data_IF_793918610555
#
_entry.id   IF_793918610555
#
_cell.length_a   1.000
_cell.length_b   1.000
_cell.length_c   1.000
_cell.angle_alpha   90.00
_cell.angle_beta   90.00
_cell.angle_gamma   90.00
#
_symmetry.space_group_name_H-M   'P 1'
#
loop_
_entity.id
_entity.type
_entity.pdbx_description
1 polymer ?
#
# COMPACT_ATOMS: atom_id res chain seq x y z
N UNK A 1 -2.53 4.78 -26.93
CA UNK A 1 -4.05 5.49 -27.42
C UNK A 1 -4.97 4.92 -27.89
N UNK A 2 -4.59 3.94 -28.72
CA UNK A 2 -5.73 2.52 -29.36
C UNK A 2 -6.45 2.42 -28.24
N UNK A 3 -6.26 1.64 -27.35
CA UNK A 3 -6.80 1.06 -25.99
C UNK A 3 -7.64 1.95 -25.28
N UNK A 4 -7.37 3.17 -25.19
CA UNK A 4 -8.46 4.27 -24.44
C UNK A 4 -9.12 4.37 -25.08
N UNK A 5 -9.07 4.82 -27.07
CA UNK A 5 -10.70 5.00 -27.70
C UNK A 5 -11.33 3.54 -28.03
N UNK A 6 -10.75 2.67 -28.35
CA UNK A 6 -11.04 1.56 -28.62
C UNK A 6 -11.66 0.55 -27.39
N UNK A 7 -11.37 0.73 -26.11
CA UNK A 7 -11.92 0.34 -24.91
C UNK A 7 -11.14 -1.05 -24.61
N UNK A 8 -10.01 -1.28 -25.24
CA UNK A 8 -9.54 -2.30 -25.22
C UNK A 8 -8.51 -2.56 -24.11
N UNK A 9 -8.27 -3.55 -23.78
CA UNK A 9 -7.26 -3.89 -22.36
C UNK A 9 -5.79 -2.74 -23.05
N UNK A 10 -5.31 -2.29 -21.62
CA UNK A 10 -4.23 -2.29 -22.30
C UNK A 10 -2.62 -2.65 -22.04
N UNK A 11 -2.01 -2.74 -23.07
CA UNK A 11 -0.74 -3.14 -23.13
C UNK A 11 -0.05 -3.62 -21.55
N UNK A 12 0.00 -4.98 -21.45
CA UNK A 12 0.87 -5.56 -19.89
C UNK A 12 2.37 -4.78 -20.01
N UNK A 13 3.06 -4.17 -21.06
CA UNK A 13 4.11 -3.77 -20.72
C UNK A 13 4.05 -2.49 -20.15
N UNK A 14 2.64 -1.74 -20.20
CA UNK A 14 2.25 -0.46 -19.58
C UNK A 14 2.17 -0.38 -18.13
N UNK A 15 1.58 -1.54 -17.33
CA UNK A 15 2.04 -2.34 -16.34
C UNK A 15 2.84 -2.33 -15.80
N UNK A 16 4.17 -3.34 -16.44
CA UNK A 16 5.38 -3.72 -16.32
C UNK A 16 6.16 -2.50 -15.67
N UNK A 17 5.99 -1.25 -16.71
CA UNK A 17 7.02 0.05 -16.97
C UNK A 17 6.54 0.39 -15.91
N UNK A 18 5.17 0.52 -15.03
CA UNK A 18 4.86 1.68 -13.93
C UNK A 18 5.41 0.58 -12.58
N UNK A 19 5.11 -0.67 -12.85
CA UNK A 19 5.72 -1.32 -11.38
C UNK A 19 7.45 -1.17 -11.31
N UNK A 20 7.98 -1.45 -12.27
CA UNK A 20 9.71 -0.94 -12.37
C UNK A 20 9.92 0.46 -12.03
N UNK A 21 8.80 1.08 -12.69
CA UNK A 21 9.57 2.61 -11.95
C UNK A 21 9.10 3.01 -10.27
N UNK A 22 8.22 2.57 -10.04
CA UNK A 22 7.74 2.47 -8.53
C UNK A 22 8.68 1.54 -7.75
N UNK A 23 9.54 0.15 -8.52
CA UNK A 23 10.55 0.04 -7.73
C UNK A 23 11.99 0.90 -7.50
N UNK A 24 12.16 0.89 -8.73
CA UNK A 24 13.06 1.93 -8.35
C UNK A 24 13.23 3.41 -8.05
N UNK A 25 12.05 4.25 -7.85
CA UNK A 25 11.78 5.22 -7.34
C UNK A 25 11.47 5.25 -5.92
N UNK A 26 10.73 3.60 -5.55
CA UNK A 26 10.27 3.67 -3.95
C UNK A 26 9.18 4.54 -3.50
N UNK A 27 8.78 5.30 -5.03
CA UNK A 27 7.56 6.42 -4.43
C UNK A 27 6.38 6.48 -6.00
N UNK A 28 5.06 5.86 -5.15
CA UNK A 28 3.98 6.00 -5.77
C UNK A 28 3.12 7.21 -5.71
N UNK A 29 3.23 7.88 -7.50
CA UNK A 29 2.52 8.92 -7.50
C UNK A 29 0.81 9.08 -7.50
N UNK A 30 0.57 9.88 -7.92
CA UNK A 30 -0.75 9.69 -8.36
C UNK A 30 -1.29 8.95 -9.67
N UNK A 31 -0.41 9.76 -11.18
CA UNK A 31 -0.49 9.00 -12.29
C UNK A 31 -0.51 8.03 -11.84
N UNK A 32 0.69 7.38 -11.48
CA UNK A 32 1.37 6.08 -11.58
C UNK A 32 0.24 4.94 -10.53
N UNK A 33 -0.35 5.22 -10.13
CA UNK A 33 -1.84 4.60 -9.42
C UNK A 33 -2.81 4.68 -10.37
N UNK A 34 -3.13 6.25 -10.85
CA UNK A 34 -4.18 5.95 -11.69
C UNK A 34 -3.73 4.80 -12.76
N UNK A 35 -2.59 5.01 -13.88
CA UNK A 35 -1.79 3.84 -14.62
C UNK A 35 -2.72 2.79 -14.08
N UNK A 36 -1.86 2.29 -13.02
CA UNK A 36 -1.92 0.96 -12.65
C UNK A 36 -3.44 -0.17 -12.48
N UNK A 37 -4.28 0.93 -11.93
CA UNK A 37 -5.62 0.93 -11.60
C UNK A 37 -6.30 0.84 -12.75
N UNK A 38 -6.01 1.35 -13.53
CA UNK A 38 -6.63 1.09 -15.29
C UNK A 38 -6.67 -0.03 -15.64
N UNK A 39 -5.28 -0.11 -15.85
CA UNK A 39 -4.62 -1.70 -16.72
C UNK A 39 -5.23 -2.53 -15.54
N UNK A 40 -5.22 -2.69 -14.20
CA UNK A 40 -6.13 -4.19 -13.50
C UNK A 40 -7.40 -3.74 -13.86
N UNK A 41 -8.16 -2.78 -13.50
CA UNK A 41 -9.42 -2.75 -13.73
C UNK A 41 -9.79 -3.34 -15.45
N UNK A 42 -9.32 -2.71 -15.87
CA UNK A 42 -9.36 -2.62 -17.63
C UNK A 42 -9.18 -4.52 -18.46
N UNK A 43 -8.13 -5.13 -17.30
CA UNK A 43 -7.92 -6.45 -17.18
C UNK A 43 -9.26 -7.67 -17.29
N UNK A 44 -9.74 -7.22 -15.71
CA UNK A 44 -10.87 -8.19 -15.61
C UNK A 44 -12.01 -7.72 -15.81
N UNK A 45 -12.27 -6.44 -16.65
CA UNK A 45 -13.24 -6.07 -17.01
C UNK A 45 -14.72 -5.85 -16.31
N UNK A 46 -13.93 -6.00 -14.84
CA UNK A 46 -15.20 -4.72 -13.76
C UNK A 46 -14.14 -4.07 -12.99
N UNK A 47 -15.19 -3.07 -12.33
CA UNK A 47 -14.13 -2.41 -11.18
C UNK A 47 -13.64 -3.35 -10.46
N UNK A 48 -12.71 -3.83 -9.78
CA UNK A 48 -12.04 -4.59 -8.98
C UNK A 48 -11.15 -3.46 -7.88
N UNK A 49 -10.58 -2.31 -8.33
CA UNK A 49 -9.83 -1.29 -7.73
C UNK A 49 -10.98 0.13 -7.77
N UNK A 50 -10.99 0.14 -6.11
CA UNK A 50 -12.13 1.46 -6.37
C UNK A 50 -11.06 2.66 -6.62
N UNK A 51 -11.92 3.95 -6.55
CA UNK A 51 -10.68 5.43 -6.30
C UNK A 51 -10.26 5.61 -5.04
N UNK A 52 -10.89 4.87 -3.84
CA UNK A 52 -10.38 5.39 -2.84
C UNK A 52 -10.01 4.12 -2.13
N UNK A 53 -9.54 4.44 -0.77
CA UNK A 53 -9.48 3.05 0.02
C UNK A 53 -10.70 2.32 0.54
N UNK A 54 -10.19 1.24 0.07
CA UNK A 54 -11.54 -0.04 0.50
C UNK A 54 -11.09 -0.95 1.24
N UNK A 55 -11.65 -0.62 2.34
CA UNK A 55 -11.52 -1.43 3.66
C UNK A 55 -11.94 -3.12 3.81
N UNK A 56 -13.07 -3.28 2.43
CA UNK A 56 -13.47 -4.13 2.35
C UNK A 56 -13.01 -5.56 1.34
N UNK A 57 -12.22 -5.30 0.61
CA UNK A 57 -11.51 -5.78 -0.34
C UNK A 57 -10.57 -6.91 0.36
N UNK A 58 -10.77 -7.90 -0.36
CA UNK A 58 -10.65 -9.64 0.01
C UNK A 58 -9.01 -9.97 -0.53
N UNK A 59 -8.66 -9.02 -1.66
CA UNK A 59 -7.22 -9.38 -2.44
C UNK A 59 -6.23 -9.37 -1.36
N UNK A 60 -5.44 -10.03 -1.14
CA UNK A 60 -4.30 -10.60 -0.21
C UNK A 60 -2.87 -9.16 -0.25
N UNK A 61 -2.83 -9.20 -1.77
CA UNK A 61 -1.86 -8.30 -2.23
C UNK A 61 -2.20 -6.87 -2.14
N UNK A 62 -3.36 -6.36 -2.33
CA UNK A 62 -4.05 -5.37 -2.18
C UNK A 62 -3.64 -4.97 -0.13
N UNK A 63 -3.93 -6.36 0.49
CA UNK A 63 -4.64 -5.97 2.03
C UNK A 63 -2.40 -5.43 2.57
N UNK A 64 -1.56 -6.54 2.08
CA UNK A 64 -0.30 -6.54 2.31
C UNK A 64 0.27 -5.10 1.89
N UNK A 65 0.01 -4.18 0.76
CA UNK A 65 -0.23 -2.75 0.71
C UNK A 65 -0.46 -1.83 1.46
N UNK A 66 -2.09 -2.39 2.14
CA UNK A 66 -2.23 -1.25 3.13
C UNK A 66 -1.66 -1.94 4.46
N UNK A 67 -1.06 -3.07 4.42
CA UNK A 67 -0.31 -3.24 5.77
C UNK A 67 1.19 -2.79 5.88
N UNK A 68 1.64 -3.05 4.73
CA UNK A 68 3.15 -1.90 4.71
C UNK A 68 2.79 -0.34 4.73
N UNK A 69 1.93 0.06 4.24
CA UNK A 69 1.53 1.40 4.58
C UNK A 69 1.49 1.91 5.69
N UNK A 70 0.59 1.51 6.71
CA UNK A 70 0.33 1.47 7.72
C UNK A 70 1.50 0.93 9.04
N UNK A 71 2.61 0.15 8.47
CA UNK A 71 3.59 -0.03 9.33
C UNK A 71 4.53 1.41 9.24
N UNK A 72 4.71 1.69 7.82
CA UNK A 72 5.43 2.57 7.46
C UNK A 72 4.77 4.10 8.21
N UNK A 73 3.89 4.26 8.56
CA UNK A 73 3.10 5.35 9.17
C UNK A 73 3.57 5.42 10.31
N UNK A 74 3.17 3.86 11.38
CA UNK A 74 3.86 4.10 12.48
C UNK A 74 5.17 4.09 12.59
N UNK A 75 5.94 4.24 11.95
CA UNK A 75 7.49 4.50 11.83
C UNK A 75 7.37 6.08 11.86
N UNK A 76 6.92 6.43 10.90
CA UNK A 76 7.24 8.19 10.60
C UNK A 76 6.79 8.50 12.29
N UNK A 77 5.69 8.23 12.76
CA UNK A 77 5.39 8.63 13.72
C UNK A 77 6.16 8.46 15.02
N UNK A 78 6.57 7.43 15.28
CA UNK A 78 7.76 7.17 16.16
C UNK A 78 9.01 7.63 15.96
N UNK A 79 9.45 8.23 15.01
CA UNK A 79 10.29 8.59 15.14
C UNK A 79 10.36 9.52 13.85
N UNK A 80 10.48 10.83 13.83
CA UNK A 80 10.06 12.00 13.09
C UNK A 80 11.16 12.57 12.21
N UNK A 81 12.39 12.13 12.61
CA UNK A 81 14.13 12.60 12.28
C UNK A 81 14.65 11.58 11.24
N UNK A 82 13.84 10.38 10.41
CA UNK A 82 14.28 9.44 9.75
C UNK A 82 15.36 9.86 8.98
N UNK A 83 16.26 9.05 9.01
CA UNK A 83 17.07 9.25 7.11
C UNK A 83 16.61 8.38 6.62
N UNK A 84 16.02 7.65 6.40
CA UNK A 84 15.33 6.41 5.96
C UNK A 84 14.27 5.34 6.39
N UNK A 85 13.39 5.19 5.87
CA UNK A 85 12.24 4.43 5.93
C UNK A 85 12.04 3.28 5.74
N UNK A 86 10.70 2.71 5.97
CA UNK A 86 10.73 0.81 5.85
C UNK A 86 10.48 0.52 4.14
N UNK A 87 9.89 1.87 3.58
CA UNK A 87 9.61 2.45 2.33
C UNK A 87 10.91 1.94 1.75
N UNK A 88 12.18 2.77 2.25
CA UNK A 88 13.33 2.93 1.07
C UNK A 88 14.06 1.72 1.27
N UNK A 89 14.20 0.53 2.14
CA UNK A 89 14.62 -0.22 2.36
C UNK A 89 13.78 -1.84 1.38
N UNK A 90 12.31 -1.59 1.85
CA UNK A 90 12.00 -2.73 1.54
C UNK A 90 10.81 -2.80 0.81
N UNK A 91 10.93 -1.62 0.21
CA UNK A 91 9.39 -2.11 -0.55
C UNK A 91 9.54 -3.12 -1.76
N UNK A 92 10.68 -3.18 -2.12
CA UNK A 92 10.93 -3.78 -3.48
C UNK A 92 11.02 -5.30 -3.06
N UNK A 93 11.40 -5.82 -1.78
CA UNK A 93 10.94 -6.90 -1.53
C UNK A 93 9.57 -7.49 -0.84
N UNK A 94 8.80 -6.65 0.00
CA UNK A 94 7.28 -6.18 0.11
C UNK A 94 6.72 -6.27 -1.11
N UNK A 95 6.85 -5.88 -1.98
CA UNK A 95 6.04 -5.96 -3.43
C UNK A 95 6.05 -7.33 -4.02
N UNK A 96 7.37 -8.04 -3.95
CA UNK A 96 7.80 -9.02 -5.06
C UNK A 96 7.41 -10.37 -4.30
N UNK A 97 8.29 -10.44 -3.28
CA UNK A 97 8.66 -12.17 -1.97
C UNK A 97 8.09 -11.38 -0.43
N UNK A 98 7.02 -10.70 0.32
CA UNK A 98 6.46 -10.22 1.10
C UNK A 98 6.69 -11.23 1.79
N UNK A 99 6.86 -13.07 1.89
CA UNK A 99 7.41 -13.99 2.83
C UNK A 99 8.35 -13.39 3.84
N UNK A 100 9.21 -12.71 3.07
CA UNK A 100 11.07 -12.66 3.63
C UNK A 100 11.02 -11.90 4.25
N UNK A 101 10.01 -10.37 4.19
CA UNK A 101 10.34 -9.12 4.91
C UNK A 101 9.18 -8.44 6.30
N UNK A 102 8.09 -9.42 5.40
CA UNK A 102 6.14 -8.89 6.74
C UNK A 102 6.87 -9.28 7.96
N UNK A 103 7.43 -10.46 8.39
CA UNK A 103 7.91 -11.00 9.76
C UNK A 103 8.95 -10.00 10.66
N UNK A 104 10.15 -9.43 9.72
CA UNK A 104 10.72 -8.41 10.16
C UNK A 104 10.27 -7.19 10.32
N UNK A 105 9.23 -6.77 9.66
CA UNK A 105 8.81 -5.32 9.36
C UNK A 105 7.27 -5.37 10.73
N UNK A 106 6.70 -6.42 10.92
CA UNK A 106 6.00 -6.64 12.11
C UNK A 106 6.69 -6.76 13.37
N UNK A 107 7.27 -7.28 13.67
CA UNK A 107 8.61 -7.14 14.52
C UNK A 107 9.19 -5.39 15.04
N UNK A 108 9.57 -4.96 14.03
CA UNK A 108 9.76 -3.24 14.10
C UNK A 108 8.46 -2.56 14.54
N UNK A 109 7.66 -2.96 13.80
CA UNK A 109 6.21 -2.42 14.65
C UNK A 109 6.01 -2.01 16.05
N UNK A 110 6.73 -3.45 16.89
CA UNK A 110 6.83 -3.16 18.60
C UNK A 110 7.37 -2.28 19.14
N UNK A 111 8.65 -2.20 18.61
CA UNK A 111 9.47 -0.97 19.04
C UNK A 111 8.89 0.13 18.79
N UNK A 112 8.26 0.16 17.25
CA UNK A 112 7.88 1.95 17.02
C UNK A 112 6.50 2.27 18.03
N UNK A 113 5.72 1.19 17.87
CA UNK A 113 4.62 1.63 18.54
C UNK A 113 4.99 1.86 20.37
N UNK A 114 5.45 1.24 20.85
CA UNK A 114 6.23 1.66 22.17
C UNK A 114 6.56 3.23 22.49
N UNK A 115 7.72 3.51 21.61
CA UNK A 115 8.35 5.04 21.33
C UNK A 115 7.23 5.93 20.86
N UNK A 116 5.60 5.86 20.67
CA UNK A 116 4.50 6.91 20.82
C UNK A 116 4.18 6.94 21.65
N UNK A 117 3.67 8.51 22.16
CA UNK A 117 3.14 9.05 23.32
C UNK A 117 2.14 8.99 23.25
N UNK A 118 1.71 9.15 22.36
CA UNK A 118 0.05 8.66 22.66
C UNK A 118 -0.24 7.44 22.87
N UNK A 119 -0.94 7.09 24.02
CA UNK A 119 -1.54 5.44 23.80
C UNK A 119 -2.27 5.25 23.30
N UNK A 120 -3.61 6.39 23.35
CA UNK A 120 -4.75 5.82 22.41
C UNK A 120 -4.01 5.70 20.50
N UNK A 121 -3.23 6.85 20.23
CA UNK A 121 -2.50 6.83 19.10
C UNK A 121 -1.96 4.60 18.85
N UNK A 122 -1.52 4.74 19.47
CA UNK A 122 -0.67 3.34 19.48
C UNK A 122 -2.05 2.28 19.11
N UNK A 123 -3.15 2.48 20.05
CA UNK A 123 -4.43 1.34 20.36
C UNK A 123 -5.07 1.17 19.19
N UNK A 124 -5.14 2.65 18.34
CA UNK A 124 -6.08 2.36 17.15
C UNK A 124 -5.02 1.84 16.07
N UNK A 125 -3.88 2.33 15.80
CA UNK A 125 -2.46 1.39 14.85
C UNK A 125 -2.95 -0.08 14.57
N UNK A 126 -3.02 -0.68 16.18
CA UNK A 126 -2.76 -2.20 16.80
C UNK A 126 -4.44 -2.50 16.29
N UNK A 127 -5.65 -1.57 16.08
CA UNK A 127 -7.06 -2.12 15.82
C UNK A 127 -6.45 -2.11 14.12
N UNK A 128 -6.32 -1.09 13.73
CA UNK A 128 -5.90 -1.10 12.02
C UNK A 128 -5.32 -2.55 11.69
N UNK A 129 -3.88 -2.56 12.33
CA UNK A 129 -3.69 -3.74 11.98
C UNK A 129 -4.22 -4.74 11.96
N UNK A 130 -4.49 -5.05 12.96
CA UNK A 130 -5.79 -6.57 13.66
C UNK A 130 -6.50 -6.53 11.91
N UNK A 131 -7.65 -5.22 11.78
CA UNK A 131 -8.34 -5.56 11.09
C UNK A 131 -8.06 -6.00 9.45
N UNK A 132 -6.71 -5.40 9.12
CA UNK A 132 -5.93 -5.82 7.53
C UNK A 132 -5.53 -7.27 7.90
N UNK A 133 -5.02 -7.39 8.92
CA UNK A 133 -4.30 -9.26 9.08
C UNK A 133 -5.34 -10.04 9.49
N UNK A 134 -6.54 -9.93 10.06
CA UNK A 134 -7.72 -10.68 10.00
C UNK A 134 -8.07 -11.36 8.65
N UNK A 135 -7.98 -10.39 7.16
CA UNK A 135 -8.16 -11.21 6.16
C UNK A 135 -6.99 -11.79 5.04
N UNK A 136 -5.65 -11.34 5.86
CA UNK A 136 -4.22 -12.33 5.23
C UNK A 136 -4.29 -13.65 6.02
N UNK A 137 -4.79 -14.80 5.44
CA UNK A 137 -4.19 -16.85 5.73
C UNK A 137 -2.72 -16.63 6.06
N UNK A 138 -2.19 -16.20 4.63
CA UNK A 138 -0.63 -16.54 4.61
C UNK A 138 0.31 -15.05 3.77
N UNK A 139 1.55 -15.14 4.31
CA UNK A 139 2.44 -14.36 3.32
C UNK A 139 2.64 -15.33 2.08
N UNK A 140 2.50 -14.73 1.16
CA UNK A 140 2.79 -15.24 -0.18
C UNK A 140 4.30 -15.55 -0.13
N UNK A 141 4.71 -16.52 -1.22
CA UNK A 141 6.31 -16.27 -1.27
C UNK A 141 6.57 -15.59 -2.61
N UNK A 142 5.25 -15.11 -3.50
CA UNK A 142 6.10 -14.45 -4.50
C UNK A 142 4.49 -13.48 -4.70
N UNK A 143 4.98 -12.54 -5.57
CA UNK A 143 3.61 -12.05 -6.20
C UNK A 143 3.94 -11.49 -7.78
N UNK A 144 3.02 -11.82 -8.36
CA UNK A 144 2.84 -12.09 -9.29
C UNK A 144 2.70 -10.60 -10.10
N UNK A 145 2.73 -10.14 -11.33
CA UNK A 145 2.74 -8.58 -11.70
C UNK A 145 1.59 -7.90 -11.70
N UNK A 146 0.34 -8.53 -11.95
CA UNK A 146 -0.95 -8.16 -11.14
C UNK A 146 -1.35 -7.84 -9.53
N UNK A 147 -0.63 -8.55 -9.23
CA UNK A 147 -0.60 -8.43 -7.78
C UNK A 147 0.83 -7.57 -7.07
N UNK A 148 1.24 -7.49 -7.87
CA UNK A 148 2.47 -5.89 -7.52
C UNK A 148 1.69 -5.30 -7.33
N UNK A 149 0.84 -4.54 -8.65
CA UNK A 149 0.25 -3.82 -8.88
C UNK A 149 -1.01 -3.15 -7.75
N UNK A 150 -1.63 -4.04 -7.26
CA UNK A 150 -2.64 -4.52 -6.14
C UNK A 150 -1.93 -4.14 -4.86
N UNK A 151 -0.47 -4.71 -4.50
CA UNK A 151 0.45 -4.18 -3.43
C UNK A 151 0.25 -2.80 -3.92
N UNK A 152 0.87 -2.05 -4.90
CA UNK A 152 1.18 -0.99 -5.01
C UNK A 152 -0.46 0.59 -4.74
N UNK A 153 -1.59 0.15 -5.16
CA UNK A 153 -2.57 0.60 -5.13
C UNK A 153 -2.89 0.54 -3.64
N UNK A 154 -2.98 -0.55 -2.76
CA UNK A 154 -3.26 -0.65 -1.45
C UNK A 154 -2.81 -0.14 -0.94
N UNK A 155 -1.27 0.07 -0.97
CA UNK A 155 -0.60 1.63 0.01
C UNK A 155 -1.01 2.19 -0.78
N UNK A 156 -0.81 2.97 -1.65
CA UNK A 156 -0.97 4.23 -2.00
C UNK A 156 -2.73 4.72 -1.09
N UNK A 157 -3.55 4.24 -1.52
CA UNK A 157 -4.56 4.39 -0.78
C UNK A 157 -4.51 4.42 0.56
N UNK A 158 -4.03 3.47 1.39
CA UNK A 158 -3.76 3.71 2.48
C UNK A 158 -3.30 4.35 3.29
N UNK A 159 -2.15 5.50 2.66
CA UNK A 159 -1.12 6.34 3.08
C UNK A 159 -2.30 7.85 2.71
N UNK A 160 -2.51 7.86 1.38
CA UNK A 160 -4.20 9.27 1.31
C UNK A 160 -4.94 9.31 2.70
N UNK A 161 -5.35 7.78 2.72
CA UNK A 161 -6.74 8.38 3.92
C UNK A 161 -5.69 8.75 5.46
N UNK A 162 -4.44 8.64 5.82
CA UNK A 162 -3.95 9.03 6.30
C UNK A 162 -3.85 10.42 6.36
N UNK A 163 -3.41 11.42 5.28
CA UNK A 163 -3.58 12.50 4.95
C UNK A 163 -5.06 13.39 5.00
N UNK A 164 -6.01 12.42 4.40
CA UNK A 164 -7.61 13.27 4.31
C UNK A 164 -7.86 13.42 5.47
N UNK A 165 -7.43 12.61 6.31
CA UNK A 165 -8.38 12.38 7.71
C UNK A 165 -7.50 13.81 9.06
N UNK A 166 -6.44 13.93 8.45
CA UNK A 166 -5.76 14.94 8.83
C UNK A 166 -6.33 16.07 8.77
N UNK A 167 -6.70 16.37 7.56
CA UNK A 167 -7.21 17.68 6.95
C UNK A 167 -8.48 18.51 7.51
N UNK A 168 -9.13 17.00 7.47
CA UNK A 168 -10.97 16.97 8.36
C UNK A 168 -10.49 17.14 9.93
N UNK A 169 -9.66 17.13 10.47
CA UNK A 169 -9.40 17.48 11.93
C UNK A 169 -8.75 19.37 12.04
N UNK A 170 -7.95 19.89 11.20
CA UNK A 170 -7.29 21.26 11.06
C UNK A 170 -8.18 22.12 10.37
N UNK A 171 -9.78 21.94 9.97
CA UNK A 171 -10.61 22.83 9.44
C UNK A 171 -11.71 23.11 10.40
N UNK A 172 -11.37 23.01 11.34
CA UNK A 172 -12.99 23.11 12.92
C UNK A 172 -12.00 24.12 14.10
N UNK A 173 -11.19 24.89 13.73
CA UNK A 173 -10.95 25.35 14.70
C UNK A 173 -10.76 27.12 13.88
#
# INVERSE_FOLDING_TARGET
MRSVIESLPYPQTLLSGAIRRIRAEQEITYPRAAIIKACINRYSGKEELKVSLDENNTNTAYRLGRLFGVLERIQERASPNLNATIRDRYYGAASSTPVTVFSTLLKLKNHHLAKLDNKGEAVNYEKLLGQIMDGIADFPAHLDLQNQGRFAIGYYHQRQAFFTKSESTNKGE
#
